data_IF_859403019308
#
_entry.id   IF_859403019308
#
_cell.length_a   1.000
_cell.length_b   1.000
_cell.length_c   1.000
_cell.angle_alpha   90.00
_cell.angle_beta   90.00
_cell.angle_gamma   90.00
#
_symmetry.space_group_name_H-M   'P 1'
#
loop_
_entity.id
_entity.type
_entity.pdbx_description
1 polymer ?
#
# COMPACT_ATOMS: atom_id res chain seq x y z
N UNK A 1 -6.67 4.92 7.64
CA UNK A 1 -6.64 4.49 6.37
C UNK A 1 -7.36 5.46 5.17
N UNK A 2 -8.43 6.41 6.17
CA UNK A 2 -8.98 7.13 5.25
C UNK A 2 -7.88 8.44 4.57
N UNK A 3 -6.77 8.61 5.07
CA UNK A 3 -5.79 9.87 4.31
C UNK A 3 -5.13 8.99 3.18
N UNK A 4 -4.94 7.78 3.86
CA UNK A 4 -3.87 7.38 2.62
C UNK A 4 -4.63 6.90 1.42
N UNK A 5 -5.91 6.96 2.08
CA UNK A 5 -6.28 6.29 0.63
C UNK A 5 -7.03 7.54 -0.20
N UNK A 6 -7.43 8.50 0.10
CA UNK A 6 -7.60 9.98 -0.35
C UNK A 6 -6.33 10.52 -0.89
N UNK A 7 -5.03 10.54 -0.38
CA UNK A 7 -3.43 10.62 -0.67
C UNK A 7 -3.22 9.87 -2.13
N UNK A 8 -3.58 8.55 -1.84
CA UNK A 8 -3.39 7.92 -3.26
C UNK A 8 -4.25 7.79 -4.55
N UNK A 9 -5.58 8.58 -4.23
CA UNK A 9 -6.29 9.04 -5.25
C UNK A 9 -6.03 10.48 -5.71
N UNK A 10 -5.59 11.56 -4.60
CA UNK A 10 -5.11 12.49 -5.62
C UNK A 10 -3.93 13.30 -5.71
N UNK A 11 -2.84 12.33 -5.29
CA UNK A 11 -1.44 12.65 -5.38
C UNK A 11 -1.20 11.56 -6.52
N UNK A 12 -1.62 10.82 -6.58
CA UNK A 12 -1.38 9.13 -7.21
C UNK A 12 0.12 8.64 -7.07
N UNK A 13 0.45 9.30 -6.52
CA UNK A 13 2.35 8.62 -5.70
C UNK A 13 2.67 7.81 -6.56
N UNK A 14 3.95 7.33 -6.70
CA UNK A 14 4.83 6.52 -7.33
C UNK A 14 5.27 5.35 -6.21
N UNK A 15 5.88 4.35 -6.67
CA UNK A 15 6.45 3.70 -5.75
C UNK A 15 7.11 3.58 -4.29
N UNK A 16 7.91 5.18 -4.89
CA UNK A 16 8.80 5.71 -3.80
C UNK A 16 8.31 6.84 -3.15
N UNK A 17 7.61 7.31 -3.96
CA UNK A 17 6.46 8.63 -2.76
C UNK A 17 5.97 7.76 -1.57
N UNK A 18 5.28 6.30 -2.18
CA UNK A 18 4.61 5.63 -1.18
C UNK A 18 5.44 5.05 -0.17
N UNK A 19 6.80 4.67 -0.44
CA UNK A 19 8.07 4.00 0.87
C UNK A 19 8.05 5.66 1.50
N UNK A 20 7.97 6.70 1.59
CA UNK A 20 8.09 7.94 2.08
C UNK A 20 7.33 8.14 2.77
N UNK A 21 5.78 7.80 2.11
CA UNK A 21 4.84 8.10 3.01
C UNK A 21 4.49 7.52 4.04
N UNK A 22 4.86 5.99 4.05
CA UNK A 22 4.60 5.18 4.92
C UNK A 22 5.25 5.54 5.98
N UNK A 23 6.77 5.84 5.67
CA UNK A 23 7.77 5.69 6.57
C UNK A 23 7.12 7.15 7.48
N UNK A 24 6.76 8.52 7.00
CA UNK A 24 6.14 9.47 7.30
C UNK A 24 4.85 8.98 8.77
N UNK A 25 3.93 9.02 7.72
CA UNK A 25 3.47 8.21 8.93
C UNK A 25 2.78 7.51 9.63
N UNK A 26 4.01 6.16 10.26
CA UNK A 26 4.12 4.96 10.36
C UNK A 26 5.18 4.83 11.18
N UNK A 27 5.29 4.21 12.49
CA UNK A 27 6.76 3.43 12.79
C UNK A 27 6.81 2.51 11.36
N UNK A 28 7.95 1.69 12.23
CA UNK A 28 8.54 0.51 11.44
C UNK A 28 7.82 -0.84 11.54
N UNK A 29 7.22 -0.81 12.85
CA UNK A 29 5.86 -1.94 13.47
C UNK A 29 4.78 -1.83 12.73
N UNK A 30 4.42 -0.86 12.85
CA UNK A 30 3.00 -0.36 11.87
C UNK A 30 2.87 -0.45 10.22
N UNK A 31 3.91 0.16 9.35
CA UNK A 31 4.81 -0.01 8.55
C UNK A 31 4.58 -1.42 8.06
N UNK A 32 5.69 -2.04 9.19
CA UNK A 32 5.86 -3.85 8.32
C UNK A 32 4.51 -4.54 8.52
N UNK A 33 3.24 -4.31 9.50
CA UNK A 33 2.38 -5.25 9.36
C UNK A 33 1.61 -4.62 7.92
N UNK A 34 1.49 -3.93 8.21
CA UNK A 34 0.29 -2.92 6.50
C UNK A 34 1.22 -3.98 5.43
N UNK A 35 2.65 -3.48 5.28
CA UNK A 35 3.03 -4.95 3.95
C UNK A 35 2.73 -5.93 4.04
N UNK A 36 3.20 -6.64 5.05
CA UNK A 36 2.51 -8.14 5.34
C UNK A 36 1.27 -8.25 5.09
N UNK A 37 0.35 -7.51 5.69
CA UNK A 37 -1.50 -7.88 4.84
C UNK A 37 -1.58 -7.75 3.51
N UNK A 38 -0.79 -6.37 2.99
CA UNK A 38 -1.36 -6.13 1.73
C UNK A 38 -0.65 -7.48 0.96
N UNK A 39 0.46 -8.04 1.32
CA UNK A 39 1.28 -9.12 0.87
C UNK A 39 0.30 -10.21 0.61
N UNK A 40 -0.11 -10.59 1.53
CA UNK A 40 -1.13 -11.75 2.20
C UNK A 40 -1.98 -11.52 1.40
N UNK A 41 -2.70 -10.30 1.21
CA UNK A 41 -3.92 -10.54 -0.35
C UNK A 41 -3.25 -10.60 -1.95
N UNK A 42 -2.03 -9.89 -1.88
CA UNK A 42 -1.66 -10.23 -3.07
C UNK A 42 -1.19 -11.77 -3.46
N UNK A 43 -0.89 -12.63 -2.61
CA UNK A 43 -1.08 -13.74 -2.57
C UNK A 43 -2.14 -14.52 -3.04
N UNK A 44 -2.83 -13.89 -1.81
CA UNK A 44 -4.81 -14.66 -2.82
C UNK A 44 -4.88 -14.26 -4.08
N UNK A 45 -4.40 -13.07 -3.96
CA UNK A 45 -5.25 -12.63 -5.72
C UNK A 45 -4.79 -13.18 -6.62
N UNK A 46 -3.17 -13.62 -6.42
CA UNK A 46 -2.70 -14.68 -7.49
C UNK A 46 -3.08 -16.38 -7.51
N UNK A 47 -3.44 -16.66 -6.21
CA UNK A 47 -3.82 -18.34 -6.61
C UNK A 47 -5.03 -17.99 -6.37
N UNK A 48 -5.80 -17.11 -6.57
CA UNK A 48 -7.00 -17.13 -7.56
C UNK A 48 -7.19 -16.66 -8.48
N UNK A 49 -5.90 -16.57 -9.47
CA UNK A 49 -5.78 -16.50 -10.71
C UNK A 49 -6.12 -14.81 -11.30
N UNK A 50 -6.47 -13.95 -10.20
CA UNK A 50 -7.32 -12.40 -10.44
C UNK A 50 -6.29 -11.67 -11.06
N UNK A 51 -4.96 -11.77 -10.76
CA UNK A 51 -3.75 -11.57 -10.91
C UNK A 51 -2.69 -12.21 -11.99
N UNK A 52 -2.04 -12.03 -12.75
CA UNK A 52 -1.02 -12.68 -13.65
C UNK A 52 0.36 -12.31 -12.65
N UNK A 53 1.64 -13.59 -12.79
CA UNK A 53 2.85 -13.45 -11.94
C UNK A 53 2.61 -13.06 -11.23
N UNK A 54 3.83 -13.45 -10.13
CA UNK A 54 3.94 -13.69 -8.46
C UNK A 54 4.02 -12.60 -7.86
N UNK A 55 3.61 -13.41 -6.31
CA UNK A 55 3.86 -12.05 -5.43
C UNK A 55 4.24 -11.02 -5.53
N UNK A 56 6.12 -11.07 -5.58
CA UNK A 56 7.17 -10.46 -5.31
C UNK A 56 7.18 -9.89 -6.91
N UNK A 57 6.71 -10.32 -8.39
CA UNK A 57 6.24 -9.81 -9.12
C UNK A 57 5.49 -7.80 -9.04
N UNK A 58 4.44 -8.71 -8.75
CA UNK A 58 3.10 -7.46 -8.51
C UNK A 58 3.30 -6.56 -6.98
N UNK A 59 3.79 -7.34 -6.09
CA UNK A 59 4.16 -6.40 -4.49
C UNK A 59 5.72 -6.66 -4.35
N UNK A 60 6.54 -5.47 -5.05
CA UNK A 60 8.17 -5.66 -4.80
C UNK A 60 8.09 -5.32 -3.66
N UNK A 61 9.47 -5.58 -3.06
CA UNK A 61 9.75 -4.81 -1.57
C UNK A 61 10.73 -3.87 -1.87
N UNK A 62 11.36 -3.79 -3.34
CA UNK A 62 12.28 -2.78 -3.71
C UNK A 62 11.86 -2.37 -4.45
N UNK A 63 12.69 -1.25 -5.36
CA UNK A 63 11.73 0.02 -6.50
C UNK A 63 12.06 -1.37 -8.09
N UNK A 64 10.84 -1.05 -8.01
CA UNK A 64 10.32 -1.76 -9.25
C UNK A 64 10.87 -1.81 -10.95
N UNK A 65 11.41 -0.54 -10.61
CA UNK A 65 11.60 0.75 -11.95
C UNK A 65 10.51 0.67 -13.10
N UNK A 66 9.52 0.53 -12.50
CA UNK A 66 8.39 0.76 -13.28
C UNK A 66 8.43 1.97 -14.10
N UNK A 67 8.13 1.25 -15.68
CA UNK A 67 7.80 2.55 -16.44
C UNK A 67 6.76 3.29 -16.26
N UNK A 68 5.80 4.45 -15.65
CA UNK A 68 4.53 4.82 -15.70
C UNK A 68 4.10 5.80 -16.46
N UNK A 69 4.70 5.72 -17.77
CA UNK A 69 4.86 6.53 -19.11
C UNK A 69 3.59 5.42 -19.88
N UNK A 70 3.82 4.08 -19.64
CA UNK A 70 3.66 2.95 -20.27
C UNK A 70 1.97 2.40 -19.42
N UNK A 71 0.99 1.80 -20.43
CA UNK A 71 -0.10 1.13 -19.77
C UNK A 71 0.43 0.00 -18.66
N UNK A 72 1.34 -0.43 -18.79
CA UNK A 72 1.97 -1.53 -18.13
C UNK A 72 2.28 -0.74 -16.60
N UNK A 73 3.38 -0.27 -16.78
CA UNK A 73 3.78 0.43 -15.29
C UNK A 73 2.40 1.12 -14.70
N UNK A 74 1.71 1.73 -15.12
CA UNK A 74 0.52 2.39 -14.77
C UNK A 74 -0.70 1.83 -14.28
N UNK A 75 -0.67 0.49 -14.73
CA UNK A 75 -1.64 -1.09 -14.11
C UNK A 75 -0.76 -1.25 -13.24
N UNK A 76 0.96 -1.40 -12.98
CA UNK A 76 1.44 -1.91 -11.94
C UNK A 76 1.38 -1.14 -10.87
N UNK A 77 1.36 0.15 -10.98
CA UNK A 77 1.38 1.36 -9.91
C UNK A 77 -0.10 1.56 -8.79
N UNK A 78 -1.34 1.38 -9.98
CA UNK A 78 -2.16 1.33 -9.50
C UNK A 78 -3.09 0.37 -8.47
N UNK A 79 -2.50 -1.15 -8.75
CA UNK A 79 -2.85 -2.55 -8.29
C UNK A 79 -1.88 -2.36 -6.76
N UNK A 80 -0.63 -1.33 -7.02
CA UNK A 80 -0.05 -1.51 -5.34
C UNK A 80 -0.71 -0.39 -5.01
N UNK A 81 -0.79 0.72 -5.39
CA UNK A 81 -1.76 1.91 -4.48
C UNK A 81 -2.74 0.99 -3.88
N UNK A 82 -3.89 0.16 -4.70
CA UNK A 82 -4.82 -0.54 -3.97
C UNK A 82 -4.45 -1.49 -2.88
N UNK A 83 -3.54 -2.35 -3.05
CA UNK A 83 -2.76 -3.49 -1.80
C UNK A 83 -2.53 -2.62 -0.55
N UNK A 84 -2.14 -1.55 -1.00
CA UNK A 84 -1.21 -0.89 0.44
C UNK A 84 -2.31 -0.45 0.90
N UNK A 85 -3.74 0.31 -0.07
CA UNK A 85 -5.00 0.97 0.89
C UNK A 85 -5.46 -0.41 1.52
N UNK A 86 -5.75 -1.87 1.01
CA UNK A 86 -6.13 -2.64 1.83
C UNK A 86 -5.31 -2.98 2.92
N UNK A 87 -4.22 -3.03 3.08
CA UNK A 87 -3.15 -3.43 3.68
C UNK A 87 -3.31 -2.03 5.19
N UNK A 88 -3.27 -1.06 4.77
CA UNK A 88 -3.51 0.07 5.76
C UNK A 88 -5.17 -0.18 6.48
N UNK A 89 -6.07 -1.04 5.67
CA UNK A 89 -6.91 -1.07 6.31
C UNK A 89 -7.43 -2.13 7.33
N UNK A 90 -6.21 -3.16 7.12
CA UNK A 90 -6.78 -4.73 7.41
C UNK A 90 -5.69 -4.98 8.59
N UNK A 91 -4.34 -4.53 8.20
CA UNK A 91 -3.47 -4.58 9.27
C UNK A 91 -3.48 -4.15 11.09
N UNK A 92 -4.68 -3.74 11.04
CA UNK A 92 -4.24 -2.82 12.47
C UNK A 92 -5.32 -3.54 13.05
N UNK A 93 -6.21 -3.96 14.50
CA UNK A 93 -7.10 -4.32 14.92
C UNK A 93 -7.76 -2.93 15.24
N UNK A 94 -8.91 -3.33 14.52
CA UNK A 94 -10.17 -2.19 14.96
C UNK A 94 -10.65 -1.56 16.37
N UNK A 95 -9.34 -1.88 17.45
CA UNK A 95 -9.81 -0.92 18.31
C UNK A 95 -8.95 0.35 18.92
N UNK A 96 -7.38 0.01 17.93
CA UNK A 96 -6.99 1.23 17.33
C UNK A 96 -7.58 2.38 16.94
N UNK A 97 -8.24 2.88 17.89
CA UNK A 97 -8.72 4.57 17.66
C UNK A 97 -7.46 5.53 16.84
N UNK A 98 -7.15 5.44 15.57
CA UNK A 98 -6.08 6.47 14.74
C UNK A 98 -6.69 7.65 15.25
N UNK A 99 -7.95 7.78 15.88
CA UNK A 99 -8.55 9.59 16.13
C UNK A 99 -8.02 10.37 17.19
N UNK A 100 -7.52 8.98 18.45
CA UNK A 100 -7.41 9.63 19.70
C UNK A 100 -4.86 9.15 19.06
N UNK A 101 -4.74 8.78 18.39
CA UNK A 101 -3.48 8.69 18.14
C UNK A 101 -2.84 10.27 17.04
N UNK A 102 -3.32 10.69 16.30
CA UNK A 102 -3.65 11.88 15.38
C UNK A 102 -4.45 12.92 15.47
N UNK A 103 -5.17 13.08 17.11
CA UNK A 103 -5.41 13.94 17.33
C UNK A 103 -4.30 14.80 17.39
N UNK A 104 -3.95 15.37 16.35
CA UNK A 104 -3.27 17.07 15.75
C UNK A 104 -3.39 17.83 16.99
N UNK A 105 -2.93 18.16 17.85
CA UNK A 105 -2.82 19.64 18.59
C UNK A 105 -2.85 20.54 17.96
N UNK A 106 -4.21 21.62 17.68
CA UNK A 106 -4.52 22.41 17.28
C UNK A 106 -3.71 23.62 18.44
#
# INVERSE_FOLDING_TARGET
ARVVKMIMKTQNPDWDDIQVLLDTLMDSTEKEMVLRTARERVREDVRQGLVQGTTDQNFPTEDPMWDYNTLGGMRSLRRYQEWIVVGVQNAMPKAVNWSKLYNVRQ
#
